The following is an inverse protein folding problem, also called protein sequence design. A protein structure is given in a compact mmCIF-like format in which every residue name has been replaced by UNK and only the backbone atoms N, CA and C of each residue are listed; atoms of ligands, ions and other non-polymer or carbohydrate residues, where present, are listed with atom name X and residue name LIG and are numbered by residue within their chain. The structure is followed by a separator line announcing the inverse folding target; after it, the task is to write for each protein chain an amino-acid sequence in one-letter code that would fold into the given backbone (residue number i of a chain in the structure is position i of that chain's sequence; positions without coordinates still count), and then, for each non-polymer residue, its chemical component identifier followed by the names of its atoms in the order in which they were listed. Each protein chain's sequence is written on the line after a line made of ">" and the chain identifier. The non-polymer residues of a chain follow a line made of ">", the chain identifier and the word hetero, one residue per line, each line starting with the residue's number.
data_IF_425827451052
#
_entry.id   IF_425827451052
#
_cell.length_a   1.000
_cell.length_b   1.000
_cell.length_c   1.000
_cell.angle_alpha   90.00
_cell.angle_beta   90.00
_cell.angle_gamma   90.00
#
_symmetry.space_group_name_H-M   'P 1'
#
loop_
_entity.id
_entity.type
_entity.pdbx_description
1 polymer ?
#
# COMPACT_ATOMS: atom_id res chain seq x y z
N UNK A 1 -18.48 -2.22 6.56
CA UNK A 1 -17.25 -1.70 5.50
C UNK A 1 -17.30 -3.49 4.94
N UNK A 2 -17.33 -3.30 3.41
CA UNK A 2 -16.94 -4.95 3.39
C UNK A 2 -15.35 -4.91 2.88
N UNK A 3 -15.00 -5.85 3.43
CA UNK A 3 -13.52 -6.13 3.09
C UNK A 3 -13.16 -6.97 2.00
N UNK A 4 -12.66 -6.47 1.27
CA UNK A 4 -12.17 -7.49 0.17
C UNK A 4 -10.80 -8.35 0.36
N UNK A 5 -10.60 -9.05 -0.41
CA UNK A 5 -9.09 -9.95 -0.47
C UNK A 5 -8.56 -9.44 -2.13
N UNK A 6 -7.05 -9.35 -1.90
CA UNK A 6 -6.65 -8.68 -2.11
C UNK A 6 -6.46 -9.28 -4.35
N UNK A 7 -6.76 -10.48 -3.59
CA UNK A 7 -6.88 -11.04 -5.24
C UNK A 7 -8.22 -11.00 -6.02
N UNK A 8 -9.33 -10.49 -5.55
CA UNK A 8 -10.62 -10.55 -5.34
C UNK A 8 -10.63 -8.44 -6.19
N UNK A 9 -9.54 -8.11 -6.23
CA UNK A 9 -9.73 -6.35 -6.33
C UNK A 9 -9.76 -6.61 -8.25
N UNK A 10 -10.65 -6.21 -8.75
CA UNK A 10 -10.61 -5.45 -10.25
C UNK A 10 -10.26 -4.39 -10.11
N UNK A 11 -9.54 -3.88 -11.59
CA UNK A 11 -8.90 -2.70 -12.02
C UNK A 11 -10.41 -1.45 -11.79
N UNK A 12 -10.25 -0.77 -11.30
CA UNK A 12 -11.08 0.64 -11.25
C UNK A 12 -12.43 0.19 -10.03
N UNK A 13 -12.06 -0.74 -9.57
CA UNK A 13 -12.47 -1.13 -8.18
C UNK A 13 -11.95 -0.24 -6.88
N UNK A 14 -12.81 0.23 -6.35
CA UNK A 14 -12.82 1.01 -4.65
C UNK A 14 -13.23 -0.36 -3.84
N UNK A 15 -12.33 -0.56 -2.76
CA UNK A 15 -12.45 -1.66 -1.68
C UNK A 15 -11.74 -1.65 -0.58
N UNK A 16 -11.85 -1.82 0.31
CA UNK A 16 -11.02 -2.32 1.55
C UNK A 16 -10.32 -3.37 1.72
N UNK A 17 -9.25 -3.31 1.98
CA UNK A 17 -8.01 -4.71 2.26
C UNK A 17 -7.82 -4.70 3.32
N UNK A 18 -7.60 -6.09 3.70
CA UNK A 18 -6.36 -5.97 5.11
C UNK A 18 -5.61 -6.98 4.66
N UNK A 19 -4.10 -6.40 4.89
CA UNK A 19 -3.05 -6.90 4.65
C UNK A 19 -1.52 -6.73 5.26
N UNK A 20 -0.64 -7.65 5.26
CA UNK A 20 0.31 -7.35 5.69
C UNK A 20 1.60 -6.82 4.98
N UNK A 21 2.23 -5.75 5.78
CA UNK A 21 3.15 -5.15 4.86
C UNK A 21 4.51 -5.68 4.60
N UNK A 22 4.89 -5.82 3.30
CA UNK A 22 6.13 -6.85 3.15
C UNK A 22 7.09 -5.97 2.67
N UNK A 23 6.99 -4.72 1.88
CA UNK A 23 7.74 -3.55 1.62
C UNK A 23 6.99 -2.51 1.27
N UNK A 24 8.39 -1.32 1.71
CA UNK A 24 8.26 0.29 1.69
C UNK A 24 9.47 0.70 0.90
N UNK A 25 9.17 1.75 0.35
CA UNK A 25 9.80 2.16 -0.78
C UNK A 25 9.59 3.63 -1.06
N UNK A 26 10.79 4.86 -0.88
CA UNK A 26 10.36 5.90 -1.28
C UNK A 26 11.04 6.41 -2.48
N UNK A 27 10.41 6.83 -3.44
CA UNK A 27 11.39 7.50 -4.52
C UNK A 27 11.19 8.63 -4.79
N UNK A 28 12.12 9.54 -5.24
CA UNK A 28 11.95 10.68 -5.34
C UNK A 28 12.71 10.87 -7.27
N UNK A 29 11.76 10.54 -7.97
CA UNK A 29 12.64 10.72 -9.36
C UNK A 29 12.66 12.43 -9.85
N UNK A 30 12.26 13.63 -9.00
CA UNK A 30 12.02 15.01 -9.56
C UNK A 30 12.10 15.76 -7.99
N UNK A 31 12.65 17.47 -7.60
CA UNK A 31 12.46 17.82 -6.78
C UNK A 31 10.78 17.95 -6.86
N UNK A 32 10.59 18.09 -5.50
CA UNK A 32 9.68 18.06 -4.97
C UNK A 32 8.17 16.73 -5.28
N UNK A 33 8.35 16.14 -5.84
CA UNK A 33 7.88 14.97 -6.28
C UNK A 33 8.27 13.56 -4.93
N UNK A 34 7.41 13.41 -4.15
CA UNK A 34 7.80 11.97 -3.52
C UNK A 34 7.10 10.86 -4.00
N UNK A 35 7.23 9.38 -3.81
CA UNK A 35 6.48 8.68 -4.19
C UNK A 35 6.83 7.72 -3.00
N UNK A 36 6.06 7.40 -2.22
CA UNK A 36 6.01 6.23 -1.38
C UNK A 36 5.41 5.22 -1.56
N UNK A 37 5.86 4.05 -1.84
CA UNK A 37 5.27 2.66 -2.87
C UNK A 37 5.30 1.37 -1.10
N UNK A 38 4.16 1.29 -1.21
CA UNK A 38 3.98 0.14 0.48
C UNK A 38 3.20 -0.77 -0.36
N UNK A 39 3.78 -1.98 -0.31
CA UNK A 39 3.61 -3.64 -0.55
C UNK A 39 2.82 -4.49 0.47
N UNK A 40 1.55 -4.56 0.61
CA UNK A 40 1.09 -5.50 1.09
C UNK A 40 0.64 -6.79 0.44
N UNK A 41 0.41 -7.99 1.61
CA UNK A 41 -0.02 -9.26 1.03
C UNK A 41 -0.91 -10.03 2.10
N UNK A 42 -2.06 -10.23 1.39
CA UNK A 42 -3.10 -11.11 2.51
C UNK A 42 -2.94 -13.05 2.35
N UNK A 43 -1.75 -13.00 1.45
CA UNK A 43 -1.84 -14.19 1.00
C UNK A 43 -2.49 -14.90 -0.50
N UNK A 44 -3.28 -14.34 -0.99
CA UNK A 44 -4.17 -14.00 -2.28
C UNK A 44 -3.12 -12.97 -3.23
N UNK A 45 -2.48 -12.27 -2.98
CA UNK A 45 -1.46 -11.58 -3.62
C UNK A 45 -1.07 -10.45 -3.39
N UNK A 46 -0.02 -9.79 -3.73
CA UNK A 46 0.63 -8.78 -3.70
C UNK A 46 -0.13 -7.56 -3.72
N UNK A 47 -0.82 -6.51 -2.93
CA UNK A 47 -0.75 -4.85 -3.33
C UNK A 47 -0.07 -3.98 -3.13
N UNK A 48 -0.03 -3.24 -4.46
CA UNK A 48 1.10 -2.13 -4.38
C UNK A 48 0.27 -0.41 -4.21
N UNK A 49 0.62 -0.05 -2.56
CA UNK A 49 -0.18 0.98 -2.25
C UNK A 49 0.71 2.22 -3.01
N UNK A 50 0.28 3.05 -3.77
CA UNK A 50 1.21 4.51 -4.00
C UNK A 50 0.68 5.67 -3.27
N UNK A 51 1.56 6.29 -2.30
CA UNK A 51 1.30 7.48 -2.01
C UNK A 51 1.93 8.39 -2.28
N UNK A 52 1.38 9.64 -3.43
CA UNK A 52 2.36 11.11 -3.83
C UNK A 52 2.31 11.79 -2.79
N UNK A 53 3.85 12.67 -2.83
CA UNK A 53 3.86 13.49 -1.67
C UNK A 53 3.84 13.23 -0.05
N UNK A 54 3.71 11.97 0.00
CA UNK A 54 3.70 11.92 1.61
C UNK A 54 4.56 10.91 2.10
N UNK A 55 5.78 10.97 1.69
CA UNK A 55 7.20 10.66 2.00
C UNK A 55 7.96 10.38 3.82
N UNK A 56 7.00 11.67 4.63
CA UNK A 56 6.77 11.04 6.02
C UNK A 56 6.40 10.37 6.57
N UNK A 57 5.48 9.25 5.80
CA UNK A 57 4.64 8.62 5.78
C UNK A 57 5.49 7.25 6.30
N UNK A 58 6.84 7.03 5.43
CA UNK A 58 7.76 5.44 5.26
C UNK A 58 7.87 5.54 6.50
N UNK A 59 8.15 5.93 8.44
CA UNK A 59 8.25 5.72 9.26
C UNK A 59 6.98 4.82 9.91
N UNK A 60 5.85 5.30 9.64
CA UNK A 60 4.58 5.24 10.05
C UNK A 60 4.61 3.52 9.69
N UNK A 61 4.82 2.68 8.31
CA UNK A 61 4.62 1.53 7.42
C UNK A 61 5.92 0.69 8.34
N UNK A 62 5.48 -0.25 9.09
CA UNK A 62 6.82 -1.59 9.12
C UNK A 62 6.32 -2.67 8.53
N UNK A 63 8.02 -3.39 8.03
CA UNK A 63 7.11 -4.53 7.64
C UNK A 63 7.33 -5.44 8.95
N UNK A 64 5.91 -6.18 8.09
CA UNK A 64 4.87 -7.24 9.83
C UNK A 64 4.16 -6.63 10.14
N UNK A 65 3.67 -5.07 10.09
CA UNK A 65 2.48 -4.62 10.24
C UNK A 65 1.37 -4.83 9.57
N UNK A 66 0.08 -5.62 9.94
CA UNK A 66 -0.96 -5.34 9.55
C UNK A 66 -1.85 -4.32 9.64
N UNK A 67 -2.31 -3.70 8.15
CA UNK A 67 -2.95 -3.00 8.47
C UNK A 67 -4.37 -3.05 7.05
N UNK A 68 -5.34 -2.25 7.50
CA UNK A 68 -6.38 -1.74 6.65
C UNK A 68 -5.80 -0.93 5.68
N UNK A 69 -6.38 -0.74 4.41
CA UNK A 69 -6.44 0.26 3.37
C UNK A 69 -7.27 0.55 2.82
N UNK A 70 -7.89 1.73 2.22
CA UNK A 70 -9.36 2.04 1.89
C UNK A 70 -9.20 3.47 1.08
#
# INVERSE_FOLDING_TARGET
>A
RTIYRIGDLKSGMTGGVVGTVIAVQEKRPRPRLSILEVVIADGTGPLKIVLFNQGYKKNFYKKGQRIYAY
#
